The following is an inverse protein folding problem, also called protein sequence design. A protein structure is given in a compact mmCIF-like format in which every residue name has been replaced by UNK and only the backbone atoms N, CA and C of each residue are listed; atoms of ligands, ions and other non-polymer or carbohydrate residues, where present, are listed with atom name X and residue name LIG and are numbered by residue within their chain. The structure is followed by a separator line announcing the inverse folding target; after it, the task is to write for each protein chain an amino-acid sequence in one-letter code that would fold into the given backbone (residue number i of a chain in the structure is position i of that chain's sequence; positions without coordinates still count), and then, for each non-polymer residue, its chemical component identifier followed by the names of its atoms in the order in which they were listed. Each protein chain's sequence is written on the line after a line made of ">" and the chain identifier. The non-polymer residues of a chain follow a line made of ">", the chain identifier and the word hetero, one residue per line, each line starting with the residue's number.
data_IF_508450482495
#
_entry.id   IF_508450482495
#
_cell.length_a   1.000
_cell.length_b   1.000
_cell.length_c   1.000
_cell.angle_alpha   90.00
_cell.angle_beta   90.00
_cell.angle_gamma   90.00
#
_symmetry.space_group_name_H-M   'P 1'
#
loop_
_entity.id
_entity.type
_entity.pdbx_description
1 polymer ?
#
# COMPACT_ATOMS: atom_id res chain seq x y z
N UNK A 1 -4.23 8.17 -20.92
CA UNK A 1 -3.61 7.84 -19.55
C UNK A 1 -2.81 7.78 -19.17
N UNK A 2 -1.67 8.15 -18.56
CA UNK A 2 0.20 7.64 -18.71
C UNK A 2 0.11 6.83 -17.92
N UNK A 3 0.65 5.55 -18.21
CA UNK A 3 1.07 4.23 -17.28
C UNK A 3 1.30 4.41 -15.98
N UNK A 4 2.23 5.63 -15.15
CA UNK A 4 2.01 5.85 -14.03
C UNK A 4 1.43 6.63 -13.39
N UNK A 5 0.45 6.83 -14.14
CA UNK A 5 -1.14 7.73 -12.95
C UNK A 5 -2.03 6.39 -13.19
N UNK A 6 -2.25 5.40 -14.01
CA UNK A 6 -2.84 3.99 -13.80
C UNK A 6 -2.01 3.57 -12.21
N UNK A 7 -1.13 3.25 -12.30
CA UNK A 7 -0.48 2.54 -11.31
C UNK A 7 -0.63 3.19 -10.03
N UNK A 8 -0.44 4.34 -9.86
CA UNK A 8 -1.11 5.44 -8.73
C UNK A 8 -2.12 5.36 -8.58
N UNK A 9 -3.62 4.81 -9.15
CA UNK A 9 -4.88 4.94 -8.77
C UNK A 9 -4.60 3.61 -8.09
N UNK A 10 -4.11 2.62 -8.85
CA UNK A 10 -4.29 1.41 -8.29
C UNK A 10 -3.74 1.14 -6.68
N UNK A 11 -2.47 1.72 -6.70
CA UNK A 11 -2.00 1.62 -5.11
C UNK A 11 -2.68 2.66 -4.00
N UNK A 12 -3.44 3.60 -4.88
CA UNK A 12 -4.20 4.30 -3.63
C UNK A 12 -5.70 3.44 -3.26
N UNK A 13 -6.29 2.42 -4.33
CA UNK A 13 -7.61 1.80 -4.20
C UNK A 13 -6.44 0.75 -2.95
N UNK A 14 -5.48 0.15 -3.72
CA UNK A 14 -4.86 -0.82 -2.52
C UNK A 14 -4.79 -0.58 -1.23
N UNK A 15 -4.14 0.98 -1.39
CA UNK A 15 -4.11 1.63 0.32
C UNK A 15 -5.70 1.67 1.14
N UNK A 16 -6.84 1.86 0.46
CA UNK A 16 -7.99 1.94 1.20
C UNK A 16 -8.67 0.71 1.60
N UNK A 17 -8.27 -0.56 0.73
CA UNK A 17 -8.70 -2.08 1.06
C UNK A 17 -8.20 -2.46 2.15
N UNK A 18 -7.04 -1.84 2.51
CA UNK A 18 -5.97 -2.56 3.54
C UNK A 18 -6.40 -1.51 4.57
N UNK A 19 -6.30 -0.09 4.65
CA UNK A 19 -7.02 0.84 5.60
C UNK A 19 -8.51 -0.01 6.16
N UNK A 20 -9.25 0.03 5.33
CA UNK A 20 -10.25 -0.92 5.76
C UNK A 20 -10.32 -1.87 6.38
N UNK A 21 -9.46 -3.04 5.91
CA UNK A 21 -9.25 -4.12 6.31
C UNK A 21 -8.50 -4.17 8.04
N UNK A 22 -7.87 -3.68 8.53
CA UNK A 22 -6.63 -2.85 9.38
C UNK A 22 -7.85 -1.87 10.85
N UNK A 23 -8.77 -1.17 10.14
CA UNK A 23 -9.61 -0.05 10.84
C UNK A 23 -11.04 0.02 11.28
N UNK A 24 -11.81 -1.10 10.53
CA UNK A 24 -13.20 -1.73 10.40
C UNK A 24 -13.04 -2.62 11.66
N UNK A 25 -12.59 -3.85 12.01
CA UNK A 25 -12.25 -4.80 12.33
C UNK A 25 -11.78 -4.53 14.02
N UNK A 26 -12.44 -4.79 15.04
CA UNK A 26 -11.52 -4.53 16.40
C UNK A 26 -10.98 -5.35 16.86
N UNK A 27 -9.87 -5.55 16.47
CA UNK A 27 -8.54 -6.28 17.04
C UNK A 27 -8.44 -6.31 18.10
N UNK A 28 -8.70 -5.24 19.06
CA UNK A 28 -8.67 -4.81 20.79
C UNK A 28 -6.88 -4.19 20.45
N UNK A 29 -6.21 -4.15 19.70
CA UNK A 29 -5.27 -3.26 19.85
C UNK A 29 -5.41 -1.73 19.80
N UNK A 30 -4.60 -1.37 20.23
CA UNK A 30 -4.69 0.28 20.25
C UNK A 30 -4.72 1.04 18.87
N UNK A 31 -5.49 2.02 18.63
CA UNK A 31 -4.70 2.70 17.41
C UNK A 31 -3.98 3.35 17.08
N UNK A 32 -3.06 3.29 17.37
CA UNK A 32 -1.59 3.62 17.43
C UNK A 32 -0.86 2.30 16.65
N UNK A 33 -0.93 1.32 17.35
CA UNK A 33 -0.81 -0.03 16.49
C UNK A 33 -1.32 0.15 15.37
N UNK A 34 -2.76 0.25 15.00
CA UNK A 34 -3.03 -0.24 13.68
C UNK A 34 -2.67 0.47 12.76
N UNK A 35 -2.57 1.95 13.31
CA UNK A 35 -1.77 3.25 12.46
C UNK A 35 -0.07 2.68 11.83
N UNK A 36 0.52 1.79 13.01
CA UNK A 36 2.03 1.39 12.58
C UNK A 36 1.68 0.06 12.13
N UNK A 37 0.90 -0.55 11.66
CA UNK A 37 0.90 -1.79 11.09
C UNK A 37 0.37 -1.07 9.68
N UNK A 38 -0.26 -0.25 9.43
CA UNK A 38 -0.73 0.35 7.93
C UNK A 38 0.36 1.56 7.53
N UNK A 39 1.05 2.19 7.97
CA UNK A 39 2.37 2.61 7.44
C UNK A 39 3.14 1.76 7.09
N UNK A 40 3.41 0.67 7.92
CA UNK A 40 4.78 -0.44 7.34
C UNK A 40 4.03 -1.09 6.16
N UNK A 41 2.77 -1.74 6.21
CA UNK A 41 2.24 -2.43 5.14
C UNK A 41 2.19 -1.50 4.01
N UNK A 42 1.98 -0.11 4.14
CA UNK A 42 2.22 0.29 2.62
C UNK A 42 3.43 0.89 1.88
N UNK A 43 4.73 1.13 3.24
CA UNK A 43 5.77 1.12 2.78
C UNK A 43 6.67 -0.10 1.92
N UNK A 44 6.26 -1.26 2.33
CA UNK A 44 6.40 -2.60 1.72
C UNK A 44 5.75 -2.75 0.57
N UNK A 45 4.79 -2.40 0.31
CA UNK A 45 3.83 -2.07 -0.82
C UNK A 45 4.66 -1.11 -1.89
N UNK A 46 5.11 0.28 -1.55
CA UNK A 46 5.77 1.33 -2.36
C UNK A 46 6.83 0.67 -2.85
N UNK A 47 8.25 0.00 -1.66
CA UNK A 47 9.25 -0.46 -2.02
C UNK A 47 9.22 -1.57 -3.11
N UNK A 48 8.00 -3.09 -3.12
CA UNK A 48 7.74 -3.95 -4.24
C UNK A 48 7.34 -3.53 -5.02
N UNK A 49 6.67 -2.10 -5.28
CA UNK A 49 6.11 -1.67 -6.63
C UNK A 49 7.45 -1.14 -7.20
N UNK A 50 8.38 -0.76 -6.49
CA UNK A 50 9.71 0.27 -6.88
C UNK A 50 10.55 -0.99 -7.78
N UNK A 51 10.29 -1.61 -7.14
CA UNK A 51 11.76 -3.12 -7.33
C UNK A 51 11.12 -3.80 -8.21
N UNK A 52 10.12 -3.92 -8.42
CA UNK A 52 9.14 -4.36 -9.88
C UNK A 52 9.55 -3.84 -11.15
N UNK A 53 9.31 -2.29 -10.99
CA UNK A 53 9.42 -1.25 -11.82
C UNK A 53 10.70 -1.30 -12.07
N UNK A 54 11.72 -1.07 -11.63
CA UNK A 54 13.08 -0.92 -11.82
C UNK A 54 13.46 -2.05 -12.71
N UNK A 55 13.04 -3.10 -12.57
CA UNK A 55 13.26 -4.78 -12.96
C UNK A 55 12.39 -4.78 -14.09
N UNK A 56 11.99 -3.62 -14.87
CA UNK A 56 10.96 -3.47 -16.24
C UNK A 56 11.37 -2.67 -17.33
N UNK A 57 12.11 -1.39 -16.69
CA UNK A 57 13.23 -0.82 -17.04
C UNK A 57 14.22 -1.09 -18.03
N UNK A 58 15.13 -2.15 -17.12
CA UNK A 58 16.12 -2.94 -17.68
C UNK A 58 15.91 -3.70 -19.24
N UNK A 59 14.52 -4.19 -19.15
CA UNK A 59 14.34 -5.28 -20.45
C UNK A 59 13.80 -4.23 -21.79
#
# INVERSE_FOLDING_TARGET
>A
MTRKVWLNILGCIIAGIIGCLIFIPDYGFSDMYRILIFIAVFMIYFYCNKYIRARKEDK
#
